data_IF_407944549151
#
_entry.id   IF_407944549151
#
_cell.length_a   1.000
_cell.length_b   1.000
_cell.length_c   1.000
_cell.angle_alpha   90.00
_cell.angle_beta   90.00
_cell.angle_gamma   90.00
#
_symmetry.space_group_name_H-M   'P 1'
#
loop_
_entity.id
_entity.type
_entity.pdbx_description
1 polymer ?
#
# COMPACT_ATOMS: atom_id res chain seq x y z
N UNK A 1 -32.41 0.63 -18.92
CA UNK A 1 -31.48 -0.58 -17.79
C UNK A 1 -31.69 0.15 -16.50
N UNK A 2 -32.99 -0.81 -15.77
CA UNK A 2 -33.19 -0.12 -14.30
C UNK A 2 -31.84 -0.34 -13.17
N UNK A 3 -31.35 0.96 -12.64
CA UNK A 3 -30.97 0.99 -11.50
C UNK A 3 -31.89 -0.05 -10.49
N UNK A 4 -31.39 -0.98 -10.26
CA UNK A 4 -31.79 -2.11 -9.06
C UNK A 4 -30.98 -1.37 -8.12
N UNK A 5 -31.32 -0.42 -6.79
CA UNK A 5 -30.90 0.43 -5.71
C UNK A 5 -29.76 -0.45 -4.91
N UNK A 6 -28.99 -0.89 -5.49
CA UNK A 6 -27.72 -1.25 -4.81
C UNK A 6 -26.84 0.06 -5.04
N UNK A 7 -26.64 0.40 -4.35
CA UNK A 7 -25.22 1.73 -4.06
C UNK A 7 -23.94 0.65 -4.47
N UNK A 8 -23.72 0.89 -6.06
CA UNK A 8 -22.69 0.72 -6.69
C UNK A 8 -21.28 0.62 -5.38
N UNK A 9 -20.84 -0.39 -5.02
CA UNK A 9 -19.60 -0.38 -4.19
C UNK A 9 -18.53 0.17 -5.24
N UNK A 10 -17.83 0.86 -4.71
CA UNK A 10 -17.02 1.84 -5.28
C UNK A 10 -15.87 1.07 -5.38
N UNK A 11 -15.26 0.01 -6.23
CA UNK A 11 -14.73 -0.81 -6.41
C UNK A 11 -13.79 -1.49 -7.29
N UNK A 12 -13.22 0.12 -7.85
CA UNK A 12 -13.20 0.02 -9.64
C UNK A 12 -11.93 -0.75 -9.75
N UNK A 13 -10.80 -0.64 -9.34
CA UNK A 13 -9.64 -1.87 -9.56
C UNK A 13 -10.23 -3.51 -9.56
N UNK A 14 -11.38 -3.58 -8.73
CA UNK A 14 -11.97 -4.86 -8.41
C UNK A 14 -12.80 -5.25 -10.24
N UNK A 15 -13.66 -3.80 -10.48
CA UNK A 15 -14.73 -4.42 -11.52
C UNK A 15 -13.84 -4.20 -12.86
N UNK A 16 -12.45 -3.41 -12.44
CA UNK A 16 -11.99 -3.07 -14.08
C UNK A 16 -11.41 -4.89 -14.82
N UNK A 17 -10.84 -5.27 -13.30
CA UNK A 17 -10.48 -6.59 -13.65
C UNK A 17 -11.51 -8.09 -13.94
N UNK A 18 -12.27 -7.77 -13.07
CA UNK A 18 -14.06 -8.47 -13.41
C UNK A 18 -13.95 -8.29 -15.36
N UNK A 19 -14.07 -6.76 -15.78
CA UNK A 19 -14.31 -6.72 -17.19
C UNK A 19 -13.24 -6.97 -17.95
N UNK A 20 -11.95 -6.96 -17.72
CA UNK A 20 -10.67 -7.57 -18.64
C UNK A 20 -11.23 -9.01 -18.80
N UNK A 21 -11.25 -9.84 -17.27
CA UNK A 21 -11.37 -10.85 -17.33
C UNK A 21 -12.49 -11.78 -18.17
N UNK A 22 -13.65 -11.03 -18.21
CA UNK A 22 -14.99 -11.25 -18.98
C UNK A 22 -14.83 -10.82 -20.90
N UNK A 23 -13.83 -10.48 -21.02
CA UNK A 23 -13.45 -9.81 -22.66
C UNK A 23 -12.83 -10.98 -22.64
N UNK A 24 -11.88 -10.99 -21.96
CA UNK A 24 -10.82 -12.71 -22.00
C UNK A 24 -11.95 -13.92 -22.84
N UNK A 25 -12.77 -13.71 -21.87
CA UNK A 25 -13.43 -15.40 -21.55
C UNK A 25 -14.51 -15.23 -23.08
N UNK A 26 -15.22 -14.17 -22.94
CA UNK A 26 -16.90 -14.12 -23.75
C UNK A 26 -16.29 -12.89 -25.03
N UNK A 27 -15.37 -12.32 -24.85
CA UNK A 27 -15.08 -11.01 -25.98
C UNK A 27 -15.79 -10.01 -25.20
N UNK A 28 -15.75 -8.99 -26.41
CA UNK A 28 -15.61 -7.36 -26.20
C UNK A 28 -17.20 -7.57 -26.39
N UNK A 29 -17.75 -7.92 -27.76
CA UNK A 29 -19.33 -8.08 -28.15
C UNK A 29 -20.34 -8.76 -26.63
N UNK A 30 -19.53 -9.77 -26.45
CA UNK A 30 -20.76 -10.44 -25.72
C UNK A 30 -21.05 -9.40 -24.28
N UNK A 31 -19.60 -8.80 -24.00
CA UNK A 31 -20.00 -8.67 -22.50
C UNK A 31 -20.90 -7.11 -22.78
N UNK A 32 -20.45 -6.45 -23.87
CA UNK A 32 -21.69 -5.23 -23.69
C UNK A 32 -22.65 -4.71 -24.92
N UNK A 33 -23.19 -6.00 -25.20
CA UNK A 33 -24.43 -6.04 -26.45
C UNK A 33 -25.17 -7.47 -26.17
N UNK A 34 -24.50 -8.07 -25.58
CA UNK A 34 -25.08 -9.75 -25.27
C UNK A 34 -26.03 -9.82 -23.55
N UNK A 35 -25.98 -9.12 -23.44
CA UNK A 35 -27.00 -9.11 -22.25
C UNK A 35 -26.75 -10.03 -20.61
N UNK A 36 -25.25 -10.06 -20.43
CA UNK A 36 -24.75 -10.34 -19.48
C UNK A 36 -25.16 -10.21 -18.29
N UNK A 37 -25.66 -11.24 -17.41
CA UNK A 37 -25.40 -10.79 -15.83
C UNK A 37 -24.60 -11.68 -15.10
N UNK A 38 -24.04 -10.60 -14.47
CA UNK A 38 -22.54 -11.21 -13.76
C UNK A 38 -22.97 -10.83 -12.30
N UNK A 39 -22.38 -12.01 -11.64
CA UNK A 39 -22.30 -12.19 -10.11
C UNK A 39 -20.85 -12.11 -9.72
N UNK A 40 -20.09 -11.42 -8.81
CA UNK A 40 -18.96 -11.62 -8.14
C UNK A 40 -19.05 -11.96 -6.73
N UNK A 41 -17.51 -12.07 -6.08
CA UNK A 41 -17.68 -12.72 -5.03
C UNK A 41 -17.64 -10.95 -4.20
N UNK A 42 -17.01 -10.12 -4.50
CA UNK A 42 -17.43 -9.00 -4.11
C UNK A 42 -17.78 -8.66 -2.71
N UNK A 43 -17.39 -8.25 -1.71
CA UNK A 43 -17.82 -7.84 -0.23
C UNK A 43 -17.74 -6.29 -0.37
N UNK A 44 -18.55 -5.76 -0.52
CA UNK A 44 -18.56 -4.07 -0.38
C UNK A 44 -18.03 -3.28 1.09
N UNK A 45 -18.35 -4.36 2.12
CA UNK A 45 -17.98 -3.93 3.26
C UNK A 45 -16.51 -3.86 3.66
N UNK A 46 -15.92 -5.14 2.78
CA UNK A 46 -14.40 -5.13 3.48
C UNK A 46 -13.50 -5.00 1.78
N UNK A 47 -14.16 -4.43 0.98
CA UNK A 47 -13.45 -3.50 0.10
C UNK A 47 -13.23 -2.23 0.61
N UNK A 48 -14.52 -1.71 1.41
CA UNK A 48 -14.04 -0.54 1.81
C UNK A 48 -13.28 -0.80 3.02
N UNK A 49 -13.16 -1.54 3.81
CA UNK A 49 -12.19 -1.69 4.73
C UNK A 49 -10.51 -1.41 4.22
N UNK A 50 -10.10 -2.67 3.14
CA UNK A 50 -9.49 -2.58 2.35
C UNK A 50 -8.85 -1.62 1.62
N UNK A 51 -9.73 -0.84 1.03
CA UNK A 51 -9.33 0.83 0.30
C UNK A 51 -8.56 1.65 1.35
N UNK A 52 -9.42 1.84 2.92
CA UNK A 52 -8.76 2.15 4.33
C UNK A 52 -7.67 2.03 4.86
N UNK A 53 -7.77 0.60 4.85
CA UNK A 53 -6.22 0.09 5.06
C UNK A 53 -5.30 0.63 4.18
N UNK A 54 -5.54 0.00 2.86
CA UNK A 54 -4.09 0.81 2.07
C UNK A 54 -3.96 1.95 1.65
N UNK A 55 -4.89 2.87 1.95
CA UNK A 55 -4.73 4.57 2.05
C UNK A 55 -3.85 4.91 3.10
N UNK A 56 -4.40 4.40 4.11
CA UNK A 56 -3.67 4.90 5.25
C UNK A 56 -2.29 4.31 5.83
N UNK A 57 -2.06 2.99 5.01
CA UNK A 57 -0.50 2.15 5.32
C UNK A 57 0.00 2.93 4.20
N UNK A 58 -0.06 3.48 2.99
CA UNK A 58 0.51 4.20 1.84
C UNK A 58 0.58 5.50 2.60
N UNK A 59 -0.24 6.59 2.93
CA UNK A 59 0.32 7.89 3.67
C UNK A 59 1.17 7.29 4.78
N UNK A 60 1.25 6.61 6.10
CA UNK A 60 1.54 6.44 7.02
C UNK A 60 3.19 6.47 6.48
N UNK A 61 3.09 5.28 5.15
CA UNK A 61 4.94 5.13 4.88
C UNK A 61 5.13 6.40 4.13
N UNK A 62 4.40 7.04 3.64
CA UNK A 62 4.70 8.32 2.94
C UNK A 62 5.68 9.06 3.87
N UNK A 63 4.97 9.73 4.65
CA UNK A 63 5.30 10.28 5.70
C UNK A 63 5.85 10.54 6.55
N UNK A 64 6.48 8.89 7.08
CA UNK A 64 8.02 8.16 7.60
C UNK A 64 8.92 8.49 6.29
N UNK A 65 8.68 9.00 4.94
CA UNK A 65 9.92 9.57 4.00
C UNK A 65 10.20 11.07 3.84
N UNK A 66 9.38 11.60 4.75
CA UNK A 66 10.04 13.29 4.95
C UNK A 66 8.00 13.91 3.96
N UNK A 67 8.39 15.49 4.51
CA UNK A 67 7.53 16.58 4.02
C UNK A 67 8.25 16.46 2.47
N UNK A 68 7.56 16.86 1.22
CA UNK A 68 7.52 17.54 -0.17
C UNK A 68 7.59 18.87 -0.43
N UNK A 69 6.59 19.37 0.39
CA UNK A 69 6.21 21.08 0.59
C UNK A 69 4.53 20.68 0.13
N UNK A 70 3.99 22.04 0.36
CA UNK A 70 2.33 22.37 -0.53
C UNK A 70 2.66 21.62 -1.64
N UNK A 71 1.33 21.69 -2.12
CA UNK A 71 0.78 21.72 -3.56
C UNK A 71 0.89 22.78 -4.54
N UNK A 72 1.17 24.19 -3.57
CA UNK A 72 2.16 25.33 -4.66
C UNK A 72 1.43 26.66 -3.74
N UNK A 73 1.68 27.46 -4.01
CA UNK A 73 1.49 29.08 -3.34
C UNK A 73 0.37 29.36 -4.23
N UNK A 74 -0.64 30.42 -3.53
CA UNK A 74 -1.76 31.05 -4.01
C UNK A 74 -1.76 31.96 -4.65
N UNK A 75 -2.08 31.91 -6.17
CA UNK A 75 -1.71 33.25 -6.64
C UNK A 75 -2.46 34.20 -6.51
N UNK A 76 -1.57 35.45 -6.86
CA UNK A 76 -1.84 36.79 -6.54
C UNK A 76 -3.38 37.89 -7.10
N UNK A 77 -4.25 37.91 -6.38
CA UNK A 77 -5.26 38.57 -6.54
C UNK A 77 -6.36 36.85 -7.23
N UNK A 78 -6.41 35.66 -7.11
CA UNK A 78 -7.04 34.94 -7.51
C UNK A 78 -8.22 34.58 -6.28
N UNK A 79 -9.29 34.31 -6.79
CA UNK A 79 -10.48 33.76 -6.02
C UNK A 79 -10.33 32.49 -5.15
N UNK A 80 -9.87 32.51 -3.87
CA UNK A 80 -9.57 31.64 -2.68
C UNK A 80 -10.26 30.18 -2.76
N UNK A 81 -11.86 30.68 -3.02
CA UNK A 81 -12.76 29.20 -3.14
C UNK A 81 -12.79 28.87 -4.32
N UNK A 82 -12.18 29.27 -5.12
CA UNK A 82 -12.35 28.88 -6.79
C UNK A 82 -10.80 28.24 -6.69
N UNK A 83 -9.79 28.66 -6.21
CA UNK A 83 -8.46 27.49 -6.14
C UNK A 83 -8.35 26.49 -5.50
N UNK A 84 -8.96 26.84 -4.16
CA UNK A 84 -9.17 25.72 -3.55
C UNK A 84 -9.77 24.50 -3.85
N UNK A 85 -11.48 24.73 -4.43
CA UNK A 85 -12.00 23.37 -4.92
C UNK A 85 -11.67 22.55 -5.83
N UNK A 86 -11.10 24.02 -7.21
CA UNK A 86 -10.58 23.31 -8.29
C UNK A 86 -8.73 22.17 -7.72
N UNK A 87 -8.33 22.56 -6.64
CA UNK A 87 -7.09 21.40 -6.36
C UNK A 87 -7.85 20.02 -5.38
N UNK A 88 -9.19 20.74 -4.49
CA UNK A 88 -9.73 19.46 -3.79
C UNK A 88 -10.35 18.59 -4.40
N UNK A 89 -10.95 19.01 -5.95
CA UNK A 89 -11.78 18.22 -6.82
C UNK A 89 -10.62 16.95 -7.25
N UNK A 90 -9.42 16.82 -7.27
CA UNK A 90 -8.25 16.61 -7.75
C UNK A 90 -8.00 15.27 -6.74
N UNK A 91 -8.31 15.49 -5.21
CA UNK A 91 -8.01 14.73 -3.79
C UNK A 91 -8.77 13.80 -4.02
N UNK A 92 -8.57 13.16 -3.22
CA UNK A 92 -9.19 11.90 -2.72
C UNK A 92 -10.07 11.97 -1.77
N UNK A 93 -11.77 11.47 -1.50
CA UNK A 93 -12.31 11.93 -0.50
C UNK A 93 -11.86 11.83 1.05
N UNK A 94 -12.35 12.78 2.02
CA UNK A 94 -11.68 13.36 2.91
C UNK A 94 -10.41 13.75 3.01
N UNK A 95 -9.92 14.23 1.44
CA UNK A 95 -8.65 15.29 1.94
C UNK A 95 -9.06 16.80 0.96
N UNK A 96 -8.82 17.82 1.80
CA UNK A 96 -9.02 18.65 1.28
C UNK A 96 -7.55 20.04 0.98
N UNK A 97 -7.83 20.46 -0.13
CA UNK A 97 -6.80 22.19 -0.07
C UNK A 97 -6.93 23.05 0.95
N UNK A 98 -6.12 23.35 1.22
CA UNK A 98 -6.28 24.48 1.98
C UNK A 98 -5.39 25.26 2.08
N UNK A 99 -5.49 27.07 2.28
CA UNK A 99 -4.63 27.83 2.25
C UNK A 99 -4.48 28.31 3.29
N UNK A 100 -3.18 28.33 3.96
CA UNK A 100 -1.94 28.46 5.04
C UNK A 100 -2.32 30.51 5.05
N UNK A 101 -3.28 30.80 6.23
CA UNK A 101 -3.07 32.23 6.44
C UNK A 101 -2.32 32.62 7.54
N UNK A 102 -1.90 32.24 8.15
CA UNK A 102 -0.69 32.40 9.07
C UNK A 102 -0.54 30.94 9.40
N UNK A 103 1.69 31.00 10.20
CA UNK A 103 2.09 30.07 11.08
C UNK A 103 2.88 30.33 12.05
N UNK A 104 2.36 29.93 13.12
CA UNK A 104 3.01 29.92 14.66
C UNK A 104 4.00 28.52 14.41
N UNK A 105 5.49 28.76 15.51
CA UNK A 105 5.94 27.54 15.72
C UNK A 105 5.25 25.99 15.86
N UNK A 106 3.69 26.61 16.64
CA UNK A 106 3.32 25.49 17.11
C UNK A 106 1.96 25.42 16.76
N UNK A 107 1.52 25.88 15.33
CA UNK A 107 -0.06 25.73 14.88
C UNK A 107 0.21 26.52 13.59
N UNK A 108 -0.33 26.27 12.10
CA UNK A 108 -0.61 26.94 11.70
C UNK A 108 -2.63 27.22 11.32
N UNK A 109 -2.62 28.22 10.73
CA UNK A 109 -4.47 29.08 10.70
C UNK A 109 -3.98 28.60 9.39
N UNK A 110 -5.45 28.10 9.07
CA UNK A 110 -5.73 27.62 7.54
C UNK A 110 -7.06 28.07 7.80
N UNK A 111 -7.09 28.50 6.19
CA UNK A 111 -8.50 28.92 4.95
C UNK A 111 -9.17 27.04 4.32
N UNK A 112 -10.29 26.41 5.33
CA UNK A 112 -10.43 25.10 3.96
C UNK A 112 -12.11 25.15 4.00
N UNK A 113 -12.64 24.80 2.97
CA UNK A 113 -14.15 24.62 2.76
C UNK A 113 -14.84 25.71 3.20
N UNK A 114 -14.66 26.54 3.14
CA UNK A 114 -15.15 28.52 3.18
C UNK A 114 -15.20 28.51 4.80
N UNK A 115 -13.95 27.99 5.52
CA UNK A 115 -13.66 28.47 7.11
C UNK A 115 -12.46 28.36 7.38
N UNK A 116 -12.08 29.39 8.21
CA UNK A 116 -10.95 29.36 9.20
C UNK A 116 -10.74 27.97 10.13
N UNK A 117 -9.52 27.55 10.11
CA UNK A 117 -9.53 26.12 10.58
C UNK A 117 -8.45 25.93 11.34
N UNK A 118 -7.75 24.87 11.59
CA UNK A 118 -6.15 24.94 12.79
C UNK A 118 -5.42 23.93 11.96
N UNK A 119 -4.26 23.68 12.07
CA UNK A 119 -3.14 22.76 11.80
C UNK A 119 -2.19 22.76 13.16
N UNK A 120 -2.67 22.14 14.29
CA UNK A 120 -1.76 21.83 15.40
C UNK A 120 -0.40 21.46 14.67
N UNK A 121 0.67 21.63 15.91
CA UNK A 121 2.10 20.83 15.34
C UNK A 121 1.26 19.27 15.45
N UNK A 122 1.07 18.91 16.72
CA UNK A 122 0.67 17.59 16.63
C UNK A 122 0.16 16.86 15.92
N UNK A 123 -0.35 17.38 14.74
CA UNK A 123 -0.84 16.71 13.46
C UNK A 123 -0.45 17.19 11.96
N UNK A 124 0.76 17.34 12.12
CA UNK A 124 1.97 18.00 11.19
C UNK A 124 3.16 17.60 11.74
N UNK A 125 3.95 17.22 13.20
CA UNK A 125 5.08 17.02 13.40
C UNK A 125 6.21 16.30 12.64
N UNK A 126 5.63 15.49 11.68
CA UNK A 126 5.76 14.34 10.45
C UNK A 126 6.73 15.16 9.16
N UNK A 127 5.68 16.77 8.63
CA UNK A 127 6.59 17.73 7.83
C UNK A 127 7.98 17.67 8.28
N UNK A 128 9.04 16.68 8.33
CA UNK A 128 10.68 17.27 8.36
C UNK A 128 10.87 17.18 6.76
N UNK A 129 12.02 17.62 6.44
CA UNK A 129 12.21 17.48 4.65
C UNK A 129 12.85 15.61 4.78
N UNK A 130 12.80 15.33 3.28
CA UNK A 130 12.93 14.19 2.81
C UNK A 130 14.22 13.63 3.40
N UNK A 131 14.17 12.17 3.54
CA UNK A 131 15.32 11.63 3.38
C UNK A 131 16.73 12.09 2.38
N UNK A 132 17.73 11.88 2.57
CA UNK A 132 18.73 11.74 1.99
C UNK A 132 19.37 10.70 0.92
N UNK A 133 19.52 10.56 0.18
CA UNK A 133 20.19 9.37 -0.72
C UNK A 133 21.35 8.96 0.52
N UNK A 134 22.11 9.62 1.24
CA UNK A 134 23.11 9.30 2.03
C UNK A 134 22.61 8.57 3.46
N UNK A 135 21.42 8.48 3.35
CA UNK A 135 20.95 7.84 4.51
C UNK A 135 20.81 8.30 5.50
N UNK A 136 21.16 9.67 6.20
CA UNK A 136 21.35 10.58 6.97
C UNK A 136 19.90 10.62 7.40
N UNK A 137 19.24 10.44 8.48
CA UNK A 137 17.64 10.90 9.26
C UNK A 137 18.09 12.28 9.31
N UNK A 138 16.56 12.95 8.64
CA UNK A 138 16.31 14.49 8.86
C UNK A 138 16.08 14.82 10.24
N UNK A 139 16.64 15.69 10.90
CA UNK A 139 16.05 16.10 12.53
C UNK A 139 14.32 16.64 11.96
N UNK A 140 14.14 15.41 13.48
CA UNK A 140 12.96 16.16 14.20
C UNK A 140 12.08 17.41 13.36
N UNK A 141 11.08 17.73 13.01
CA UNK A 141 10.61 19.16 12.76
C UNK A 141 10.04 19.44 14.37
N UNK A 142 10.17 20.76 15.28
CA UNK A 142 9.97 21.28 16.06
C UNK A 142 9.46 22.90 16.21
N UNK A 143 9.27 23.63 15.02
CA UNK A 143 8.90 24.58 14.20
C UNK A 143 7.80 24.39 12.77
N UNK A 144 6.88 24.72 13.09
CA UNK A 144 5.94 24.81 11.70
C UNK A 144 6.39 25.19 10.77
N UNK A 145 7.12 26.75 10.85
CA UNK A 145 7.59 27.65 9.96
C UNK A 145 8.89 27.10 9.30
N UNK A 146 9.56 26.04 9.63
CA UNK A 146 9.95 25.31 9.24
C UNK A 146 10.04 24.54 7.69
N UNK A 147 8.71 24.27 7.90
CA UNK A 147 7.59 23.48 6.74
C UNK A 147 6.41 24.54 6.17
N UNK A 148 6.01 25.07 6.69
CA UNK A 148 5.25 25.84 5.88
C UNK A 148 5.07 27.27 6.22
N UNK A 149 4.48 28.34 4.71
CA UNK A 149 4.64 29.54 4.93
C UNK A 149 3.47 29.92 4.62
N UNK A 150 3.01 30.83 4.56
CA UNK A 150 1.63 32.06 4.65
C UNK A 150 1.88 31.81 2.79
N UNK A 151 0.24 31.93 2.49
CA UNK A 151 0.22 31.57 1.11
C UNK A 151 0.55 30.11 0.59
N UNK A 152 1.07 29.08 1.02
CA UNK A 152 1.40 27.94 0.72
C UNK A 152 -0.24 27.43 0.56
N UNK A 153 -0.62 26.54 -0.58
CA UNK A 153 -2.06 25.59 -0.53
C UNK A 153 -1.46 24.39 -0.27
N UNK A 154 -2.10 23.55 1.08
CA UNK A 154 -1.24 22.48 1.58
C UNK A 154 -2.51 21.57 1.61
N UNK A 155 -2.23 19.91 1.58
CA UNK A 155 -3.54 18.96 1.16
C UNK A 155 -3.80 19.18 2.93
N UNK A 156 -4.91 18.60 3.63
CA UNK A 156 -5.37 18.35 4.98
C UNK A 156 -6.76 17.69 5.00
N UNK A 157 -6.67 16.70 6.05
CA UNK A 157 -7.65 15.85 6.40
C UNK A 157 -8.06 15.96 7.69
N UNK A 158 -9.50 15.75 8.40
CA UNK A 158 -9.99 15.42 9.52
C UNK A 158 -9.10 14.53 10.54
N UNK A 159 -9.16 14.68 11.24
CA UNK A 159 -8.21 14.19 12.08
C UNK A 159 -8.28 12.29 12.77
N UNK A 160 -9.94 12.36 12.29
CA UNK A 160 -10.26 11.08 12.00
C UNK A 160 -9.60 9.80 11.39
N UNK A 161 -9.35 10.33 10.60
CA UNK A 161 -8.54 10.13 9.20
C UNK A 161 -7.07 9.58 9.16
N UNK A 162 -6.54 10.07 10.60
CA UNK A 162 -5.23 10.11 10.86
C UNK A 162 -4.64 9.68 12.17
N UNK A 163 -5.23 8.54 12.50
CA UNK A 163 -5.14 7.78 14.11
C UNK A 163 -3.81 7.70 14.75
N UNK A 164 -2.59 7.55 13.25
CA UNK A 164 -1.27 6.95 13.28
C UNK A 164 -1.15 8.57 14.14
N UNK A 165 -1.52 10.01 13.85
CA UNK A 165 -1.01 11.25 14.28
C UNK A 165 -1.01 11.37 15.61
N UNK A 166 -2.57 10.59 15.78
CA UNK A 166 -3.25 11.20 17.16
C UNK A 166 -2.31 10.42 18.40
N UNK A 167 -1.32 11.32 19.71
CA UNK A 167 -0.18 10.30 19.90
C UNK A 167 -0.35 11.25 21.54
N UNK A 168 0.19 10.94 22.27
CA UNK A 168 0.44 11.20 23.88
C UNK A 168 -1.28 12.07 24.35
N UNK A 169 -2.31 11.51 23.90
CA UNK A 169 -3.33 11.72 24.85
C UNK A 169 -3.96 13.36 24.06
N UNK A 170 -3.15 13.65 23.06
CA UNK A 170 -3.22 15.02 21.93
C UNK A 170 -5.28 14.31 21.58
N UNK A 171 -6.74 15.31 22.10
CA UNK A 171 -7.57 15.58 21.70
C UNK A 171 -7.53 16.72 20.75
N UNK A 172 -7.86 16.06 19.39
CA UNK A 172 -7.92 17.27 18.15
C UNK A 172 -9.19 17.76 19.02
N UNK A 173 -9.22 19.30 18.33
CA UNK A 173 -10.82 20.05 18.64
C UNK A 173 -11.49 20.37 17.25
N UNK A 174 -12.91 20.12 16.92
CA UNK A 174 -13.63 20.16 16.31
C UNK A 174 -12.73 21.19 14.87
N UNK A 175 -12.25 21.77 15.20
CA UNK A 175 -11.56 22.95 13.95
C UNK A 175 -10.49 22.37 13.15
N UNK A 176 -9.41 21.31 14.27
CA UNK A 176 -8.62 20.71 13.89
C UNK A 176 -8.82 20.17 12.75
N UNK A 177 -7.09 20.36 11.97
CA UNK A 177 -7.36 19.58 10.66
C UNK A 177 -5.55 18.74 10.63
N UNK A 178 -5.48 17.57 10.37
CA UNK A 178 -4.44 17.40 9.76
C UNK A 178 -3.40 17.37 8.72
N UNK A 179 -2.02 17.82 8.48
CA UNK A 179 -1.32 17.95 7.40
C UNK A 179 -1.08 16.93 6.67
N UNK A 180 -1.90 16.74 5.23
CA UNK A 180 -1.76 15.53 4.55
C UNK A 180 -0.51 15.50 3.35
N UNK A 181 -0.34 14.33 2.61
CA UNK A 181 0.17 14.83 1.41
C UNK A 181 -0.30 13.86 0.42
N UNK A 182 0.26 13.88 -0.45
CA UNK A 182 -0.06 12.69 -1.69
C UNK A 182 1.03 12.15 -1.18
N UNK A 183 0.66 10.41 -1.05
CA UNK A 183 1.69 9.85 -1.21
C UNK A 183 2.75 9.48 -2.83
N UNK A 184 3.81 9.48 -2.64
CA UNK A 184 4.43 9.30 -3.96
C UNK A 184 4.57 7.60 -4.36
N UNK A 185 4.55 6.43 -2.77
CA UNK A 185 4.88 5.18 -2.73
C UNK A 185 2.79 4.81 -3.44
N UNK A 186 3.19 3.16 -3.58
CA UNK A 186 1.93 2.45 -4.34
C UNK A 186 2.05 1.49 -3.79
N UNK A 187 0.88 0.72 -3.72
CA UNK A 187 1.01 -1.01 -2.97
C UNK A 187 -0.44 -1.29 -3.27
N UNK A 188 -1.14 -2.49 -3.03
CA UNK A 188 -1.94 -3.28 -3.48
C UNK A 188 -2.07 -4.18 -2.17
N UNK A 189 -3.74 -4.25 -1.82
CA UNK A 189 -4.21 -5.09 -1.23
C UNK A 189 -5.20 -6.16 -1.41
N UNK A 190 -5.18 -7.34 -1.18
CA UNK A 190 -5.98 -8.56 -1.48
C UNK A 190 -6.24 -9.15 -0.31
N UNK A 191 -8.34 -9.22 -0.23
CA UNK A 191 -8.40 -10.32 0.74
C UNK A 191 -9.48 -10.93 0.29
N UNK A 192 -8.61 -12.42 0.53
CA UNK A 192 -9.42 -14.04 0.15
C UNK A 192 -9.99 -14.36 1.12
N UNK A 193 -11.18 -15.26 0.99
CA UNK A 193 -11.81 -16.37 1.61
C UNK A 193 -11.07 -17.41 2.10
N UNK A 194 -10.54 -17.52 3.46
CA UNK A 194 -9.10 -18.90 3.29
C UNK A 194 -9.94 -20.15 2.85
N UNK A 195 -11.11 -20.66 3.13
CA UNK A 195 -11.79 -21.47 2.89
C UNK A 195 -12.20 -21.82 1.31
N UNK A 196 -12.55 -20.76 0.49
CA UNK A 196 -13.14 -20.62 -0.54
C UNK A 196 -12.42 -20.27 -1.84
N UNK A 197 -11.45 -19.82 -1.23
CA UNK A 197 -10.00 -18.69 -1.74
C UNK A 197 -10.88 -17.99 -2.83
N UNK A 198 -12.24 -17.59 -2.61
CA UNK A 198 -12.88 -16.50 -3.09
C UNK A 198 -12.15 -15.31 -2.71
N UNK A 199 -12.22 -14.31 -3.93
CA UNK A 199 -11.51 -12.98 -3.87
C UNK A 199 -12.67 -12.28 -3.14
N UNK A 200 -12.59 -11.51 -2.53
CA UNK A 200 -13.57 -10.64 -1.44
C UNK A 200 -13.17 -9.49 -1.44
N UNK A 201 -12.32 -8.83 -1.81
CA UNK A 201 -11.63 -7.32 -1.86
C UNK A 201 -10.19 -7.01 -2.47
N UNK A 202 -10.34 -6.02 -3.43
CA UNK A 202 -8.76 -6.22 -4.09
C UNK A 202 -9.14 -4.63 -4.45
N UNK A 203 -7.34 -3.82 -4.04
CA UNK A 203 -7.43 -2.29 -4.27
C UNK A 203 -6.18 -2.56 -5.09
N UNK A 204 -5.98 -2.15 -6.57
CA UNK A 204 -4.28 -1.89 -6.81
C UNK A 204 -3.75 -0.99 -6.63
N UNK A 205 -3.90 0.37 -5.78
CA UNK A 205 -3.48 1.63 -5.69
C UNK A 205 -4.27 2.42 -4.82
N UNK A 206 -2.99 3.55 -4.79
CA UNK A 206 -3.54 4.54 -4.11
C UNK A 206 -4.79 5.36 -4.28
N UNK A 207 -4.96 5.60 -5.42
CA UNK A 207 -6.16 6.37 -6.43
C UNK A 207 -6.49 6.04 -7.71
N UNK A 208 -7.29 4.98 -8.00
CA UNK A 208 -7.44 4.64 -9.78
C UNK A 208 -7.89 6.31 -10.13
N UNK A 209 -8.56 6.68 -9.96
CA UNK A 209 -8.64 8.37 -11.29
C UNK A 209 -7.24 8.81 -11.75
N UNK A 210 -6.10 8.19 -10.77
CA UNK A 210 -4.99 8.67 -11.14
C UNK A 210 -3.97 7.70 -11.93
N UNK A 211 -3.59 6.06 -11.65
CA UNK A 211 -3.13 5.14 -11.87
C UNK A 211 -4.35 4.05 -12.05
N UNK A 212 -4.70 3.70 -13.02
CA UNK A 212 -5.48 2.63 -13.64
C UNK A 212 -5.13 1.26 -13.26
N UNK A 213 -3.59 1.68 -12.85
CA UNK A 213 -2.78 -0.25 -13.11
C UNK A 213 -3.05 -0.65 -11.95
N UNK A 214 -3.50 -1.99 -12.13
CA UNK A 214 -3.77 -2.65 -11.21
C UNK A 214 -2.14 -3.15 -10.16
N UNK A 215 -1.78 -3.14 -9.60
CA UNK A 215 -0.63 -3.36 -9.05
C UNK A 215 -0.57 -4.81 -8.28
N UNK A 216 -2.19 -5.07 -7.63
CA UNK A 216 -2.44 -6.48 -7.42
C UNK A 216 -2.36 -7.64 -8.80
N UNK A 217 -2.57 -7.33 -9.64
CA UNK A 217 -3.05 -8.47 -10.88
C UNK A 217 -1.38 -8.19 -11.84
N UNK A 218 -1.35 -7.18 -12.31
CA UNK A 218 -0.97 -6.97 -13.03
C UNK A 218 0.96 -6.18 -13.25
N UNK A 219 1.18 -5.66 -11.80
CA UNK A 219 2.48 -5.80 -11.14
C UNK A 219 3.56 -6.78 -11.37
N UNK A 220 4.40 -7.09 -12.12
CA UNK A 220 5.59 -7.81 -12.31
C UNK A 220 6.66 -7.69 -11.21
N UNK A 221 6.61 -8.52 -9.64
CA UNK A 221 7.59 -7.40 -8.98
C UNK A 221 8.05 -9.22 -8.19
N UNK A 222 9.29 -9.13 -7.78
CA UNK A 222 9.85 -9.90 -7.16
C UNK A 222 9.00 -10.70 -5.86
N UNK A 223 8.22 -11.87 -5.60
CA UNK A 223 7.53 -12.16 -4.28
C UNK A 223 8.35 -12.29 -3.61
N UNK A 224 9.99 -12.06 -3.07
CA UNK A 224 10.80 -12.60 -2.32
C UNK A 224 10.35 -13.59 -1.71
N UNK A 225 10.33 -13.19 -0.33
CA UNK A 225 9.93 -14.35 1.11
C UNK A 225 8.39 -15.13 0.77
N UNK A 226 7.24 -14.17 0.39
CA UNK A 226 6.31 -14.57 0.13
C UNK A 226 6.36 -15.66 -0.96
N UNK A 227 6.53 -16.11 -1.65
CA UNK A 227 6.82 -17.31 -2.00
C UNK A 227 7.26 -18.44 -1.71
N UNK A 228 7.67 -18.27 -0.34
CA UNK A 228 8.64 -19.58 0.42
C UNK A 228 7.04 -20.74 0.77
N UNK A 229 5.68 -20.28 0.86
CA UNK A 229 4.50 -21.09 1.11
C UNK A 229 4.44 -21.89 -0.01
N UNK A 230 4.44 -21.59 -0.73
CA UNK A 230 4.49 -22.41 -2.09
C UNK A 230 5.33 -23.88 -2.26
N UNK A 231 7.11 -23.35 -1.91
CA UNK A 231 8.06 -24.52 -1.55
C UNK A 231 7.59 -25.38 -0.19
N UNK A 232 7.17 -24.56 0.84
CA UNK A 232 6.86 -26.00 1.66
C UNK A 232 5.19 -26.99 1.32
N UNK A 233 4.27 -26.11 0.25
CA UNK A 233 3.25 -27.15 0.42
C UNK A 233 3.72 -27.96 -0.96
N UNK A 234 4.87 -27.60 -1.82
CA UNK A 234 5.22 -28.91 -2.23
C UNK A 234 6.15 -29.72 -2.02
N UNK A 235 6.43 -29.40 -0.48
CA UNK A 235 7.41 -30.13 0.45
C UNK A 235 6.17 -31.27 0.80
N UNK A 236 5.41 -30.63 1.58
CA UNK A 236 4.66 -31.80 2.60
C UNK A 236 3.55 -32.55 1.32
N UNK A 237 3.33 -31.94 0.44
CA UNK A 237 2.78 -33.15 -0.94
C UNK A 237 3.30 -34.03 -1.50
N UNK A 238 5.18 -33.70 -1.22
CA UNK A 238 6.55 -34.83 -1.29
C UNK A 238 6.51 -35.43 -0.55
N UNK A 239 5.96 -35.70 0.55
CA UNK A 239 5.71 -36.37 2.09
C UNK A 239 6.66 -36.14 3.14
N UNK A 240 6.91 -35.15 3.33
CA UNK A 240 7.52 -34.03 4.18
C UNK A 240 6.58 -33.82 5.39
N UNK A 241 6.95 -33.37 6.59
CA UNK A 241 6.09 -33.61 7.68
C UNK A 241 7.07 -31.94 8.03
N UNK A 242 5.98 -30.96 8.88
CA UNK A 242 6.60 -29.87 9.66
C UNK A 242 7.58 -30.24 10.74
N UNK A 243 7.61 -31.26 11.04
CA UNK A 243 9.23 -31.82 12.20
C UNK A 243 10.08 -32.22 11.05
N UNK A 244 10.47 -32.57 10.08
CA UNK A 244 11.12 -33.07 9.03
C UNK A 244 12.64 -32.00 9.12
N UNK A 245 13.77 -33.00 9.43
CA UNK A 245 14.66 -31.89 9.75
C UNK A 245 15.59 -31.20 8.21
N UNK A 246 15.82 -30.07 8.20
CA UNK A 246 16.03 -29.60 7.14
C UNK A 246 17.46 -28.50 8.03
N UNK A 247 18.65 -28.90 6.85
CA UNK A 247 20.36 -27.83 7.45
C UNK A 247 19.71 -27.40 6.90
N UNK A 248 20.32 -25.98 7.94
CA UNK A 248 20.33 -24.71 7.61
C UNK A 248 22.28 -23.81 8.12
N UNK A 249 22.50 -24.69 6.69
CA UNK A 249 24.24 -24.14 7.02
C UNK A 249 24.11 -23.77 5.56
N UNK A 250 25.85 -23.52 5.20
CA UNK A 250 26.24 -22.74 3.78
C UNK A 250 25.88 -23.91 2.77
N UNK A 251 25.12 -22.86 1.69
CA UNK A 251 25.13 -23.47 0.39
C UNK A 251 25.82 -22.95 -0.90
N UNK A 252 26.13 -23.59 -1.78
CA UNK A 252 26.73 -23.45 -2.49
C UNK A 252 26.30 -23.99 -4.52
N UNK A 253 25.75 -22.66 -4.94
CA UNK A 253 25.43 -23.54 -6.34
C UNK A 253 25.73 -23.24 -7.34
N UNK A 254 26.35 -24.76 -7.99
CA UNK A 254 27.07 -23.83 -9.35
C UNK A 254 25.66 -23.42 -10.47
N UNK A 255 26.04 -22.73 -10.93
CA UNK A 255 25.00 -22.09 -11.68
C UNK A 255 25.10 -22.74 -13.38
N UNK A 256 26.19 -23.38 -13.57
CA UNK A 256 26.66 -23.93 -15.14
C UNK A 256 27.78 -22.76 -15.46
N UNK A 257 28.56 -23.48 -16.39
CA UNK A 257 29.61 -22.65 -17.45
C UNK A 257 29.27 -20.77 -17.19
N UNK A 258 30.29 -20.48 -16.95
CA UNK A 258 30.56 -18.71 -17.20
C UNK A 258 29.66 -18.07 -15.76
N UNK A 259 29.01 -18.31 -15.22
CA UNK A 259 28.30 -17.65 -14.26
C UNK A 259 28.79 -18.02 -12.80
N UNK A 260 28.86 -17.19 -12.11
CA UNK A 260 29.18 -17.24 -10.76
C UNK A 260 28.67 -18.18 -9.76
N UNK A 261 29.17 -19.02 -9.02
CA UNK A 261 28.47 -19.74 -8.29
C UNK A 261 27.27 -19.23 -7.58
N UNK A 262 26.46 -19.28 -7.04
CA UNK A 262 24.95 -18.49 -6.38
C UNK A 262 25.63 -19.26 -4.85
N UNK A 263 25.50 -17.84 -3.78
CA UNK A 263 25.93 -18.50 -2.40
C UNK A 263 24.97 -17.98 -2.03
N UNK A 264 23.31 -17.95 -0.96
CA UNK A 264 22.84 -17.86 -0.95
C UNK A 264 23.14 -17.63 0.81
N UNK A 265 22.54 -16.51 1.23
CA UNK A 265 22.39 -16.05 2.73
C UNK A 265 21.09 -16.08 3.72
N UNK A 266 20.98 -16.61 4.88
CA UNK A 266 20.29 -15.64 5.73
C UNK A 266 20.05 -14.35 6.04
N UNK A 267 18.87 -13.87 6.18
CA UNK A 267 18.94 -12.18 6.38
C UNK A 267 19.47 -12.20 7.75
N UNK A 268 20.05 -12.82 8.78
CA UNK A 268 20.73 -12.55 10.14
C UNK A 268 22.37 -13.04 9.44
N UNK A 269 22.29 -13.71 8.74
CA UNK A 269 24.08 -14.27 8.16
C UNK A 269 24.31 -15.16 9.02
N UNK A 270 23.42 -15.62 9.85
CA UNK A 270 23.63 -17.08 10.86
C UNK A 270 23.30 -18.11 9.95
N UNK A 271 24.06 -19.17 11.01
CA UNK A 271 23.61 -20.61 10.23
C UNK A 271 23.12 -21.16 11.65
N UNK A 272 22.25 -21.91 11.54
CA UNK A 272 21.67 -22.29 12.82
C UNK A 272 20.86 -24.01 12.73
N UNK A 273 22.08 -24.91 11.76
CA UNK A 273 21.85 -26.44 12.08
C UNK A 273 20.98 -26.84 11.42
N UNK A 274 20.62 -28.07 11.95
CA UNK A 274 19.90 -28.74 11.86
C UNK A 274 18.56 -28.29 12.45
N UNK A 275 17.11 -28.00 11.51
CA UNK A 275 16.61 -27.46 11.94
C UNK A 275 15.33 -28.11 11.44
N UNK A 276 13.66 -27.88 12.22
CA UNK A 276 12.76 -28.62 11.82
C UNK A 276 12.07 -27.82 10.81
N UNK A 277 11.29 -28.17 9.99
CA UNK A 277 11.15 -27.58 8.69
C UNK A 277 9.86 -26.46 9.07
N UNK A 278 9.45 -26.68 9.98
CA UNK A 278 8.62 -25.45 10.76
C UNK A 278 9.22 -24.43 10.78
N UNK A 279 10.65 -24.41 11.52
CA UNK A 279 11.04 -23.25 12.09
C UNK A 279 11.44 -22.47 10.95
N UNK A 280 11.78 -23.38 9.95
CA UNK A 280 12.31 -22.64 8.65
C UNK A 280 11.13 -21.66 7.75
N UNK A 281 10.20 -22.25 7.55
CA UNK A 281 9.01 -21.12 7.28
C UNK A 281 8.89 -20.35 8.37
N UNK A 282 8.65 -20.39 9.72
CA UNK A 282 8.39 -19.34 10.68
C UNK A 282 9.07 -17.96 10.53
N UNK A 283 10.66 -18.47 10.27
CA UNK A 283 11.55 -17.81 10.83
C UNK A 283 12.49 -17.36 9.52
N UNK A 284 11.38 -17.60 8.26
CA UNK A 284 11.94 -17.07 6.77
C UNK A 284 13.03 -17.44 6.61
N UNK A 285 14.02 -18.94 6.92
CA UNK A 285 15.13 -19.21 6.59
C UNK A 285 15.50 -19.36 5.49
N UNK A 286 16.38 -18.39 4.40
CA UNK A 286 16.78 -18.80 2.85
C UNK A 286 17.53 -20.28 2.82
N UNK A 287 18.15 -20.49 3.35
CA UNK A 287 19.19 -21.77 3.36
C UNK A 287 18.24 -22.95 3.54
N UNK A 288 17.42 -23.21 4.30
CA UNK A 288 16.50 -24.24 4.19
C UNK A 288 15.56 -24.22 3.30
N UNK A 289 15.18 -22.94 2.88
CA UNK A 289 13.67 -23.03 1.93
C UNK A 289 14.70 -23.66 0.70
N UNK A 290 15.99 -23.13 0.60
CA UNK A 290 16.53 -23.19 -1.23
C UNK A 290 16.97 -24.80 -0.74
N UNK A 291 17.80 -24.93 0.05
CA UNK A 291 18.04 -26.74 -0.22
C UNK A 291 16.36 -27.46 -0.14
N UNK A 292 15.26 -27.03 0.14
CA UNK A 292 14.14 -28.14 0.30
C UNK A 292 13.81 -27.78 -0.95
N UNK A 293 13.92 -26.90 -1.76
CA UNK A 293 13.20 -26.69 -2.96
C UNK A 293 14.31 -27.53 -4.17
N UNK A 294 15.80 -27.78 -4.14
CA UNK A 294 16.53 -28.13 -4.96
C UNK A 294 16.23 -30.04 -4.25
N UNK A 295 15.76 -30.37 -3.51
CA UNK A 295 15.82 -31.47 -3.25
C UNK A 295 14.42 -32.29 -3.42
N UNK A 296 13.33 -31.59 -3.44
CA UNK A 296 11.52 -31.87 -3.75
C UNK A 296 11.86 -31.46 -5.81
N UNK A 297 12.67 -30.84 -6.22
CA UNK A 297 12.99 -30.55 -7.17
C UNK A 297 12.02 -28.64 -7.59
N UNK A 298 12.58 -28.29 -8.82
CA UNK A 298 11.99 -27.08 -8.74
C UNK A 298 10.80 -26.84 -10.08
N UNK A 299 10.57 -28.29 -10.83
CA UNK A 299 9.05 -28.84 -11.07
C UNK A 299 8.11 -28.61 -10.84
N UNK A 300 8.26 -29.04 -9.49
CA UNK A 300 7.22 -29.76 -8.34
C UNK A 300 6.54 -28.09 -7.39
N UNK A 301 7.90 -27.68 -7.60
CA UNK A 301 7.49 -26.34 -6.62
C UNK A 301 7.26 -24.90 -7.61
N UNK A 302 7.20 -25.27 -8.99
CA UNK A 302 6.72 -24.38 -10.57
C UNK A 302 5.10 -24.88 -10.10
N UNK A 303 5.03 -25.78 -10.52
CA UNK A 303 3.46 -26.63 -10.57
C UNK A 303 2.68 -26.13 -9.51
N UNK A 304 2.82 -26.15 -8.28
CA UNK A 304 2.26 -25.75 -6.85
C UNK A 304 2.25 -24.08 -6.82
N UNK A 305 2.74 -23.26 -7.62
CA UNK A 305 2.88 -21.84 -7.85
C UNK A 305 1.91 -21.42 -8.97
N UNK A 306 1.52 -22.67 -9.93
CA UNK A 306 0.61 -22.35 -10.67
C UNK A 306 -0.76 -22.60 -10.66
N UNK A 307 -1.06 -23.67 -9.72
CA UNK A 307 -2.71 -24.05 -9.50
C UNK A 307 -3.14 -22.85 -8.48
#
# INVERSE_FOLDING_TARGET
IGQSGFDAAEAPYFTEEVRRQLISRFGETSLYDGGLSVRTTLDPYLQQIADNALERGLEALDRRQGWRGPLGVMPQGADIDKVLAAQTEKLRANHFAALVTKVEPRSAEIYVNGRNAIIPFELAFWAYPPRRDDGVRPSPLRDLRKALSKDDIVIVQPPGFTPDLIRNGFEPAPNHFALGQRPDVEGAIVALDPHTGRLLAMSGGYNYAESEFNRAVQALRQPGSAFKPFVYLAALDAGYSPTTRILDAPLVVDQGAGKPKWKPANYTKRFYGPSIMRVGIEKSRNLMTARLAMTIGMDRVQDYAKR
#
